data_IF_282395141422
#
_entry.id   IF_282395141422
#
_cell.length_a   1.000
_cell.length_b   1.000
_cell.length_c   1.000
_cell.angle_alpha   90.00
_cell.angle_beta   90.00
_cell.angle_gamma   90.00
#
_symmetry.space_group_name_H-M   'P 1'
#
loop_
_entity.id
_entity.type
_entity.pdbx_description
1 polymer ?
#
# COMPACT_ATOMS: atom_id res chain seq x y z
N UNK A 1 6.95 -27.88 23.94
CA UNK A 1 5.66 -28.09 23.35
C UNK A 1 4.94 -26.42 23.16
N UNK A 2 4.93 -26.02 21.86
CA UNK A 2 4.30 -24.58 22.11
C UNK A 2 2.34 -24.96 21.99
N UNK A 3 1.82 -23.80 22.77
CA UNK A 3 0.14 -23.97 23.01
C UNK A 3 -0.58 -23.09 21.91
N UNK A 4 -1.37 -23.89 20.89
CA UNK A 4 -1.96 -23.59 19.97
C UNK A 4 -3.49 -22.64 20.32
N UNK A 5 -3.11 -21.57 20.75
CA UNK A 5 -4.49 -20.37 20.81
C UNK A 5 -4.94 -20.18 19.76
N UNK A 6 -6.15 -21.15 19.35
CA UNK A 6 -7.26 -20.64 18.32
C UNK A 6 -7.67 -19.19 17.73
N UNK A 7 -7.65 -18.50 17.00
CA UNK A 7 -7.90 -17.25 17.04
C UNK A 7 -9.81 -17.26 17.24
N UNK A 8 -10.25 -16.98 18.04
CA UNK A 8 -11.93 -17.12 18.05
C UNK A 8 -12.10 -15.39 17.15
N UNK A 9 -13.05 -15.53 16.15
CA UNK A 9 -13.38 -13.93 15.48
C UNK A 9 -14.61 -13.71 16.52
N UNK A 10 -14.28 -12.47 16.61
CA UNK A 10 -15.62 -11.50 16.91
C UNK A 10 -15.89 -11.01 16.01
N UNK A 11 -17.94 -10.96 15.78
CA UNK A 11 -18.01 -10.11 14.75
C UNK A 11 -17.62 -8.85 14.61
N UNK A 12 -17.36 -8.11 13.41
CA UNK A 12 -17.11 -6.81 13.42
C UNK A 12 -18.51 -5.73 13.27
N UNK A 13 -18.10 -4.69 13.78
CA UNK A 13 -19.03 -3.30 13.82
C UNK A 13 -18.79 -2.78 12.22
N UNK A 14 -19.40 -2.38 11.35
CA UNK A 14 -19.22 -2.05 10.06
C UNK A 14 -19.04 -0.77 10.21
N UNK A 15 -18.46 -0.03 10.97
CA UNK A 15 -18.54 1.38 11.15
C UNK A 15 -17.15 2.20 10.39
N UNK A 16 -16.20 1.41 9.37
CA UNK A 16 -14.83 1.99 9.14
C UNK A 16 -15.03 2.70 8.04
N UNK A 17 -16.24 1.45 7.04
CA UNK A 17 -15.85 2.27 5.48
C UNK A 17 -16.61 3.71 5.09
N UNK A 18 -17.42 4.18 5.88
CA UNK A 18 -18.06 5.69 5.51
C UNK A 18 -17.20 6.81 5.27
N UNK A 19 -15.72 6.81 5.29
CA UNK A 19 -14.36 7.94 5.09
C UNK A 19 -14.32 8.17 3.56
N UNK A 20 -15.52 7.34 2.16
CA UNK A 20 -14.82 8.15 1.09
C UNK A 20 -14.46 7.18 0.44
N UNK A 21 -15.90 6.62 0.26
CA UNK A 21 -16.16 5.94 -1.66
C UNK A 21 -17.77 6.57 -1.44
N UNK A 22 -18.22 7.37 -2.04
CA UNK A 22 -19.86 7.65 -1.98
C UNK A 22 -20.25 7.03 -3.86
N UNK A 23 -19.30 6.14 -4.49
CA UNK A 23 -20.02 5.48 -5.51
C UNK A 23 -19.13 4.49 -6.17
N UNK A 24 -19.15 3.30 -5.28
CA UNK A 24 -18.31 2.38 -5.55
C UNK A 24 -18.91 1.22 -4.26
N UNK A 25 -19.73 0.29 -4.17
CA UNK A 25 -20.23 -0.65 -3.58
C UNK A 25 -19.80 -0.65 -2.45
N UNK A 26 -20.61 -0.81 -1.32
CA UNK A 26 -19.70 -1.61 0.10
C UNK A 26 -18.91 -3.05 -0.27
N UNK A 27 -17.68 -3.66 -0.05
CA UNK A 27 -17.16 -4.93 -0.31
C UNK A 27 -18.17 -6.06 0.37
N UNK A 28 -18.52 -6.72 -0.41
CA UNK A 28 -19.54 -7.82 0.35
C UNK A 28 -18.38 -8.73 1.13
N UNK A 29 -18.95 -9.20 2.45
CA UNK A 29 -17.96 -10.37 3.00
C UNK A 29 -16.92 -11.35 1.93
N UNK A 30 -17.76 -11.88 1.00
CA UNK A 30 -17.01 -12.73 -0.10
C UNK A 30 -15.47 -12.18 -0.50
N UNK A 31 -16.21 -10.76 -0.77
CA UNK A 31 -14.74 -9.95 -1.33
C UNK A 31 -13.44 -9.32 -0.62
N UNK A 32 -13.78 -9.39 0.54
CA UNK A 32 -12.85 -9.19 1.87
C UNK A 32 -12.27 -10.17 2.27
N UNK A 33 -12.69 -11.49 2.56
CA UNK A 33 -11.79 -13.07 2.56
C UNK A 33 -10.62 -13.01 1.37
N UNK A 34 -11.62 -12.71 -0.21
CA UNK A 34 -10.03 -12.53 -1.40
C UNK A 34 -9.35 -11.32 -0.80
N UNK A 35 -9.54 -10.70 -0.51
CA UNK A 35 -8.41 -9.50 -0.42
C UNK A 35 -7.66 -10.02 1.01
N UNK A 36 -8.50 -10.81 2.14
CA UNK A 36 -7.26 -11.20 3.12
C UNK A 36 -6.04 -12.22 2.23
N UNK A 37 -7.00 -12.95 1.80
CA UNK A 37 -5.85 -14.09 0.95
C UNK A 37 -5.11 -13.38 0.42
N UNK A 38 -5.36 -12.66 -0.58
CA UNK A 38 -4.54 -12.04 -1.97
C UNK A 38 -3.37 -11.22 -0.59
N UNK A 39 -3.61 -10.66 0.33
CA UNK A 39 -2.44 -9.96 1.35
C UNK A 39 -1.31 -10.56 1.73
N UNK A 40 -1.90 -12.05 2.25
CA UNK A 40 -1.26 -13.02 3.06
C UNK A 40 -0.26 -13.70 1.92
N UNK A 41 -1.01 -14.06 0.65
CA UNK A 41 -0.21 -14.84 -0.16
C UNK A 41 1.23 -13.79 -0.83
N UNK A 42 0.91 -12.41 -0.89
CA UNK A 42 2.20 -11.45 -1.36
C UNK A 42 2.58 -11.36 0.10
N UNK A 43 2.24 -11.52 0.76
CA UNK A 43 3.03 -10.82 2.28
C UNK A 43 4.17 -12.34 2.51
N UNK A 44 3.86 -13.59 1.87
CA UNK A 44 4.87 -14.63 2.13
C UNK A 44 5.78 -14.61 1.25
N UNK A 45 5.66 -14.41 0.15
CA UNK A 45 6.69 -13.49 -1.17
C UNK A 45 7.55 -12.57 -0.15
N UNK A 46 7.30 -11.70 0.59
CA UNK A 46 8.55 -11.16 1.27
C UNK A 46 9.51 -11.66 2.56
N UNK A 47 10.34 -11.31 1.87
CA UNK A 47 11.49 -11.91 3.43
C UNK A 47 11.15 -11.22 4.37
N UNK A 48 11.03 -12.29 5.33
CA UNK A 48 11.02 -11.89 6.62
C UNK A 48 11.78 -10.69 6.98
N UNK A 49 12.71 -10.69 6.94
CA UNK A 49 13.98 -9.52 7.57
C UNK A 49 13.55 -7.76 6.89
N UNK A 50 12.60 -8.12 5.36
CA UNK A 50 12.80 -6.85 5.09
C UNK A 50 11.35 -6.29 4.61
N UNK A 51 10.25 -7.45 5.74
CA UNK A 51 9.05 -6.69 5.63
C UNK A 51 8.48 -6.52 6.98
N UNK A 52 7.31 -5.62 7.26
CA UNK A 52 7.20 -5.18 8.40
C UNK A 52 7.35 -6.03 9.56
N UNK A 53 7.64 -5.89 11.02
CA UNK A 53 7.99 -6.74 11.90
C UNK A 53 6.58 -6.54 12.71
N UNK A 54 6.58 -7.10 13.47
CA UNK A 54 5.85 -6.79 15.42
C UNK A 54 6.43 -5.88 15.84
N UNK A 55 7.91 -5.95 16.35
CA UNK A 55 9.14 -5.02 16.94
C UNK A 55 8.44 -3.21 16.34
N UNK A 56 8.60 -3.20 14.42
CA UNK A 56 8.19 -2.11 13.72
C UNK A 56 6.71 -1.45 14.41
N UNK A 57 5.83 -2.52 14.55
CA UNK A 57 4.64 -1.91 15.08
C UNK A 57 4.64 -0.78 16.18
N UNK A 58 5.49 -1.80 17.01
CA UNK A 58 5.49 -1.12 19.02
C UNK A 58 6.52 0.11 18.34
N UNK A 59 7.13 0.46 17.53
CA UNK A 59 8.43 1.69 17.47
C UNK A 59 7.89 2.60 16.80
N UNK A 60 6.42 2.19 15.69
CA UNK A 60 5.22 3.07 15.25
C UNK A 60 4.03 3.88 16.41
N UNK A 61 3.79 3.08 16.95
CA UNK A 61 3.25 3.70 18.27
C UNK A 61 3.78 4.44 18.78
N UNK A 62 4.84 3.72 19.67
CA UNK A 62 5.59 4.92 20.66
C UNK A 62 6.10 5.84 19.39
N UNK A 63 6.09 6.32 18.78
CA UNK A 63 6.38 7.77 17.89
C UNK A 63 4.99 8.38 17.53
N UNK A 64 4.02 7.79 17.74
CA UNK A 64 2.65 8.22 16.77
C UNK A 64 2.42 9.62 16.74
N UNK A 65 2.64 9.79 18.41
CA UNK A 65 2.71 11.24 18.58
C UNK A 65 2.87 11.90 17.47
N UNK A 66 4.31 12.12 17.46
CA UNK A 66 5.24 12.84 16.56
C UNK A 66 5.43 12.77 15.12
N UNK A 67 4.68 11.55 14.60
CA UNK A 67 4.23 10.94 13.09
C UNK A 67 3.25 11.88 12.88
N UNK A 68 2.34 11.83 13.39
CA UNK A 68 0.69 12.75 13.74
C UNK A 68 1.33 14.26 13.26
N UNK A 69 2.59 14.86 13.87
CA UNK A 69 2.23 16.23 14.05
C UNK A 69 3.09 16.89 13.04
N UNK A 70 3.52 15.36 12.05
CA UNK A 70 4.44 15.95 10.04
C UNK A 70 3.20 15.90 9.52
N UNK A 71 1.64 15.53 9.69
CA UNK A 71 0.94 15.36 9.07
C UNK A 71 0.53 16.45 7.71
N UNK A 72 0.81 17.77 8.36
CA UNK A 72 0.32 18.81 7.47
C UNK A 72 1.94 19.10 6.51
N UNK A 73 2.84 18.96 6.93
CA UNK A 73 4.09 19.09 6.09
C UNK A 73 4.00 17.78 5.21
N UNK A 74 3.75 16.57 5.25
CA UNK A 74 3.52 15.24 4.89
C UNK A 74 2.48 15.31 3.62
N UNK A 75 1.17 16.04 4.23
CA UNK A 75 0.17 15.72 2.95
C UNK A 75 0.48 17.23 1.60
N UNK A 76 0.85 17.73 2.15
CA UNK A 76 1.32 19.70 1.59
C UNK A 76 2.11 19.14 0.41
N UNK A 77 3.42 18.46 0.75
CA UNK A 77 4.83 18.51 0.13
C UNK A 77 4.25 17.23 -0.86
N UNK A 78 3.56 16.43 -0.26
CA UNK A 78 3.20 14.78 -1.06
C UNK A 78 2.59 15.36 -2.67
N UNK A 79 1.44 16.04 -2.28
CA UNK A 79 0.79 16.97 -2.93
C UNK A 79 1.33 18.33 -4.11
N UNK A 80 1.80 18.73 -3.34
CA UNK A 80 3.16 19.80 -4.26
C UNK A 80 3.68 19.07 -5.19
N UNK A 81 4.77 17.56 -4.67
CA UNK A 81 5.28 17.24 -5.75
C UNK A 81 4.37 16.70 -6.66
N UNK A 82 3.45 16.05 -6.68
CA UNK A 82 2.49 15.63 -7.73
C UNK A 82 2.49 16.38 -8.90
N UNK A 83 2.31 17.54 -8.19
CA UNK A 83 1.41 19.07 -9.22
C UNK A 83 2.61 19.52 -9.69
N UNK A 84 3.33 19.62 -9.36
CA UNK A 84 4.87 20.07 -10.25
C UNK A 84 5.55 19.29 -10.90
N UNK A 85 5.01 18.09 -11.37
CA UNK A 85 5.47 17.20 -12.08
C UNK A 85 4.59 16.80 -13.07
N UNK A 86 4.41 17.28 -14.79
CA UNK A 86 3.57 17.22 -15.18
C UNK A 86 2.86 15.94 -15.54
N UNK A 87 2.99 14.83 -15.54
CA UNK A 87 2.47 12.85 -15.93
C UNK A 87 2.13 12.82 -14.33
N UNK A 88 1.79 13.21 -13.26
CA UNK A 88 1.34 13.26 -12.24
C UNK A 88 0.29 13.96 -11.82
N UNK A 89 0.40 15.13 -12.34
CA UNK A 89 -0.25 16.20 -12.38
C UNK A 89 -1.70 15.46 -13.23
N UNK A 90 -1.38 15.29 -14.27
CA UNK A 90 -3.06 15.07 -15.53
C UNK A 90 -3.93 14.21 -14.64
N UNK A 91 -3.44 13.06 -13.96
CA UNK A 91 -3.81 12.25 -13.22
C UNK A 91 -5.62 12.85 -12.31
N UNK A 92 -5.16 14.30 -12.26
CA UNK A 92 -5.85 15.10 -11.35
C UNK A 92 -7.28 15.87 -12.49
N UNK A 93 -8.58 16.22 -11.47
CA UNK A 93 -9.21 16.88 -12.61
C UNK A 93 -9.41 18.06 -11.75
N UNK A 94 -9.46 19.55 -12.33
CA UNK A 94 -9.23 21.01 -11.43
C UNK A 94 -10.70 20.62 -9.91
N UNK A 95 -10.23 21.10 -9.06
CA UNK A 95 -10.78 21.22 -7.83
C UNK A 95 -10.73 19.96 -7.10
N UNK A 96 -9.88 19.15 -7.25
CA UNK A 96 -9.90 17.71 -6.71
C UNK A 96 -8.92 17.79 -5.60
N UNK A 97 -7.70 18.90 -5.59
CA UNK A 97 -6.76 18.91 -4.90
C UNK A 97 -7.06 18.71 -3.23
N UNK A 98 -8.25 19.58 -2.70
CA UNK A 98 -8.83 19.53 -1.51
C UNK A 98 -9.21 18.22 -0.98
N UNK A 99 -9.80 17.49 -1.90
CA UNK A 99 -10.44 16.42 -1.58
C UNK A 99 -9.49 14.94 -1.30
N UNK A 100 -8.49 15.35 -2.30
CA UNK A 100 -7.07 14.14 -2.51
C UNK A 100 -6.37 14.76 -0.76
N UNK A 101 -5.91 15.80 -0.35
CA UNK A 101 -5.41 15.74 0.70
C UNK A 101 -6.13 15.54 1.77
N UNK A 102 -7.74 15.86 2.14
CA UNK A 102 -8.17 15.45 3.20
C UNK A 102 -8.33 13.90 2.93
N UNK A 103 -8.41 12.91 1.92
CA UNK A 103 -8.43 11.57 1.80
C UNK A 103 -6.88 11.21 2.38
N UNK A 104 -5.87 11.60 1.54
CA UNK A 104 -4.35 11.41 2.68
C UNK A 104 -4.19 11.42 3.97
N UNK A 105 -4.70 12.64 4.51
CA UNK A 105 -4.66 12.92 5.38
C UNK A 105 -4.89 11.45 6.85
N UNK A 106 -6.40 11.17 6.40
CA UNK A 106 -7.29 10.04 6.32
C UNK A 106 -5.97 9.05 6.23
N UNK A 107 -5.53 9.03 5.33
CA UNK A 107 -4.99 7.68 5.20
C UNK A 107 -3.46 7.49 5.82
N UNK A 108 -2.76 8.81 6.26
CA UNK A 108 -1.81 8.89 7.09
C UNK A 108 -1.72 8.58 8.38
N UNK A 109 -2.67 9.05 8.86
CA UNK A 109 -3.24 8.96 10.43
C UNK A 109 -3.40 7.20 10.69
N UNK A 110 -4.73 6.12 9.60
CA UNK A 110 -4.50 5.51 9.59
C UNK A 110 -2.99 4.60 9.58
N UNK A 111 -2.42 4.81 8.52
CA UNK A 111 -0.98 3.78 8.25
C UNK A 111 -0.18 4.29 9.43
N UNK A 112 0.05 5.26 10.40
CA UNK A 112 1.33 5.44 11.38
C UNK A 112 0.46 5.00 12.62
N UNK A 113 -1.28 5.06 12.94
CA UNK A 113 -1.18 4.26 14.38
C UNK A 113 -1.75 3.24 14.33
N UNK A 114 -1.40 2.10 13.09
CA UNK A 114 -2.31 0.85 13.46
C UNK A 114 -3.36 0.41 13.60
N UNK A 115 -3.65 -0.63 14.45
CA UNK A 115 -2.95 -1.91 14.01
C UNK A 115 -2.71 -2.41 12.93
N UNK A 116 -1.05 -3.28 13.01
CA UNK A 116 -0.80 -3.62 11.89
C UNK A 116 -1.18 -5.31 11.62
N UNK A 117 -2.15 -5.22 11.26
CA UNK A 117 -3.03 -6.35 11.00
C UNK A 117 -3.22 -7.32 9.56
N UNK A 118 -3.74 -8.02 9.54
CA UNK A 118 -4.23 -8.63 8.38
C UNK A 118 -5.42 -7.73 7.37
N UNK A 119 -6.31 -6.50 8.46
CA UNK A 119 -6.84 -5.95 7.95
C UNK A 119 -6.35 -4.45 7.10
N UNK A 120 -5.73 -4.51 7.70
CA UNK A 120 -4.91 -3.10 7.44
C UNK A 120 -3.94 -3.72 5.49
N UNK A 121 -3.41 -4.89 5.88
CA UNK A 121 -2.53 -4.89 4.83
C UNK A 121 -3.61 -5.41 3.53
N UNK A 122 -4.73 -6.22 3.61
CA UNK A 122 -5.76 -5.90 2.99
C UNK A 122 -6.74 -5.00 2.61
N UNK A 123 -6.80 -3.60 3.26
CA UNK A 123 -6.91 -2.34 3.08
C UNK A 123 -5.95 -1.71 1.99
N UNK A 124 -4.50 -1.81 2.59
CA UNK A 124 -3.22 -1.38 1.47
C UNK A 124 -3.49 -2.00 0.24
N UNK A 125 -3.77 -3.57 0.04
CA UNK A 125 -4.31 -3.91 -0.96
C UNK A 125 -5.50 -3.09 -2.62
N UNK A 126 -6.24 -3.32 -1.40
CA UNK A 126 -7.80 -2.77 -2.08
C UNK A 126 -6.92 -0.99 -2.27
N UNK A 127 -6.29 -0.10 -1.28
CA UNK A 127 -5.84 1.27 -1.86
C UNK A 127 -4.84 1.17 -3.30
N UNK A 128 -4.33 0.15 -3.55
CA UNK A 128 -3.32 0.10 -4.64
C UNK A 128 -4.63 -0.23 -6.01
N UNK A 129 -5.50 -1.02 -5.52
CA UNK A 129 -6.41 -0.80 -6.88
C UNK A 129 -7.22 0.17 -7.54
N UNK A 130 -7.64 0.86 -6.64
CA UNK A 130 -8.28 2.55 -6.43
C UNK A 130 -7.40 3.11 -7.27
N UNK A 131 -5.87 3.42 -7.38
CA UNK A 131 -4.89 3.73 -8.01
C UNK A 131 -4.71 3.44 -9.39
N UNK A 132 -5.19 1.91 -9.73
CA UNK A 132 -5.13 1.37 -11.16
C UNK A 132 -6.41 2.54 -11.58
N UNK A 133 -7.39 2.24 -11.04
CA UNK A 133 -8.39 3.25 -11.75
C UNK A 133 -8.37 3.95 -12.12
N UNK A 134 -7.39 5.00 -11.07
CA UNK A 134 -7.11 6.05 -11.83
C UNK A 134 -5.83 6.84 -12.84
N UNK A 135 -5.17 5.32 -13.05
CA UNK A 135 -4.27 5.30 -14.26
C UNK A 135 -2.49 5.62 -13.81
N UNK A 136 -2.50 5.95 -12.31
CA UNK A 136 -1.34 5.63 -11.83
C UNK A 136 -0.38 4.79 -12.09
N UNK A 137 0.67 4.91 -11.81
CA UNK A 137 1.67 3.80 -12.62
C UNK A 137 2.23 3.04 -11.33
N UNK A 138 2.82 1.73 -11.26
CA UNK A 138 3.74 1.49 -10.59
C UNK A 138 4.86 2.27 -10.20
N UNK A 139 5.39 3.03 -11.05
CA UNK A 139 6.57 3.60 -10.79
C UNK A 139 5.97 5.30 -10.34
N UNK A 140 4.98 5.52 -10.44
CA UNK A 140 4.55 6.97 -9.59
C UNK A 140 4.22 6.31 -7.87
N UNK A 141 4.28 5.52 -8.02
CA UNK A 141 3.37 4.58 -6.79
C UNK A 141 4.75 4.98 -5.59
N UNK A 142 5.82 3.99 -6.11
CA UNK A 142 6.91 3.77 -6.16
C UNK A 142 7.73 4.99 -5.90
N UNK A 143 7.74 5.82 -6.89
CA UNK A 143 8.50 7.52 -6.21
C UNK A 143 7.65 7.86 -5.20
N UNK A 144 6.36 8.06 -5.09
CA UNK A 144 5.90 8.63 -3.98
C UNK A 144 6.07 7.73 -2.36
N UNK A 145 6.44 6.73 -2.83
CA UNK A 145 6.64 5.73 -1.11
C UNK A 145 8.23 6.01 -1.51
N UNK A 146 9.04 6.31 -2.05
CA UNK A 146 10.61 6.91 -2.02
C UNK A 146 10.41 8.20 -1.00
N UNK A 147 9.24 9.41 -1.71
CA UNK A 147 9.24 10.58 -1.43
C UNK A 147 8.77 10.55 0.04
N UNK A 148 7.72 9.97 0.42
CA UNK A 148 7.30 9.95 2.08
C UNK A 148 8.53 9.11 2.64
N UNK A 149 9.33 8.17 2.32
CA UNK A 149 10.32 7.36 3.00
C UNK A 149 11.42 8.67 3.64
N UNK A 150 12.03 9.04 2.69
CA UNK A 150 13.11 10.67 3.13
C UNK A 150 12.16 11.70 3.85
N UNK A 151 11.35 12.29 3.40
CA UNK A 151 10.45 12.96 4.07
C UNK A 151 10.32 12.72 5.94
N UNK A 152 10.25 11.42 5.87
CA UNK A 152 10.00 11.18 7.54
C UNK A 152 11.56 10.76 8.10
N UNK A 153 12.28 10.58 7.45
CA UNK A 153 13.80 10.39 7.72
C UNK A 153 14.29 11.58 7.93
N UNK A 154 14.00 12.45 7.04
CA UNK A 154 14.44 14.00 7.14
C UNK A 154 13.87 14.63 8.80
N UNK A 155 12.27 14.27 8.76
CA UNK A 155 11.98 14.92 10.27
C UNK A 155 12.53 13.78 11.43
N UNK A 156 12.65 13.08 11.21
CA UNK A 156 12.82 11.66 12.14
C UNK A 156 14.20 12.70 13.14
N UNK A 157 15.35 12.60 11.74
CA UNK A 157 16.62 13.43 12.44
C UNK A 157 16.69 14.61 12.83
N UNK A 158 15.99 14.97 12.30
CA UNK A 158 15.95 16.45 12.92
C UNK A 158 15.30 16.69 14.63
N UNK A 159 14.45 15.96 14.74
CA UNK A 159 13.58 15.69 16.48
C UNK A 159 13.98 14.68 16.93
N UNK A 160 14.71 13.79 16.45
CA UNK A 160 15.43 12.90 17.38
C UNK A 160 16.67 12.61 17.39
N UNK A 161 17.73 12.96 16.49
CA UNK A 161 18.56 13.36 16.66
C UNK A 161 19.42 11.90 15.84
N UNK A 162 20.44 11.44 17.00
CA UNK A 162 20.54 9.82 16.87
C UNK A 162 19.80 8.34 17.01
N UNK A 163 18.32 9.12 18.04
CA UNK A 163 17.40 7.88 17.87
C UNK A 163 16.61 7.97 16.92
N UNK A 164 16.71 8.53 15.41
CA UNK A 164 16.01 8.72 14.71
C UNK A 164 16.19 7.35 14.18
N UNK A 165 17.18 6.70 14.22
CA UNK A 165 17.50 5.13 13.25
C UNK A 165 16.33 4.30 13.11
N UNK A 166 15.90 3.75 14.30
CA UNK A 166 14.47 2.80 15.03
C UNK A 166 13.58 3.03 13.76
N UNK A 167 12.86 4.12 14.43
CA UNK A 167 11.88 5.13 13.74
C UNK A 167 12.18 4.97 11.91
N UNK A 168 13.39 5.29 11.58
CA UNK A 168 13.66 5.52 10.36
C UNK A 168 13.52 3.98 9.65
N UNK A 169 13.79 2.93 10.24
CA UNK A 169 13.75 1.93 9.64
C UNK A 169 12.58 0.87 9.90
N UNK A 170 11.95 1.68 11.01
CA UNK A 170 10.35 0.67 10.95
C UNK A 170 9.29 1.60 10.21
N UNK A 171 9.58 2.69 9.75
CA UNK A 171 8.63 3.55 8.74
C UNK A 171 9.20 2.60 7.05
N UNK A 172 10.83 2.57 7.13
CA UNK A 172 10.87 2.10 5.38
C UNK A 172 10.42 0.71 5.52
N UNK A 173 10.48 -0.33 6.35
CA UNK A 173 10.06 -1.67 6.18
C UNK A 173 8.51 -1.83 6.19
N UNK A 174 7.83 -0.31 6.72
CA UNK A 174 6.44 -0.25 6.52
C UNK A 174 6.41 0.01 5.11
N UNK A 175 7.05 1.10 4.83
CA UNK A 175 6.72 1.50 3.14
C UNK A 175 7.00 0.35 1.75
N UNK A 176 8.15 -0.63 2.19
CA UNK A 176 8.13 -1.48 1.39
C UNK A 176 7.43 -2.56 1.68
N UNK A 177 6.76 -2.99 2.53
CA UNK A 177 5.52 -3.80 2.69
C UNK A 177 4.27 -3.45 2.28
N UNK A 178 4.02 -2.57 1.96
CA UNK A 178 2.87 -2.10 1.10
C UNK A 178 3.11 -1.76 -0.01
N UNK A 179 4.54 -1.35 -0.79
CA UNK A 179 4.30 -0.67 -1.71
C UNK A 179 4.46 -2.66 -2.65
N UNK A 180 5.05 -3.17 -1.76
CA UNK A 180 5.28 -4.81 -2.38
C UNK A 180 3.45 -5.44 -2.48
N UNK A 181 2.58 -4.95 -1.72
CA UNK A 181 1.39 -5.33 -1.39
C UNK A 181 0.46 -4.52 -3.05
N UNK A 182 0.93 -3.17 -2.94
CA UNK A 182 0.32 -2.40 -4.10
C UNK A 182 0.99 -2.98 -5.28
N UNK A 183 2.09 -3.38 -5.62
CA UNK A 183 2.67 -3.17 -6.56
C UNK A 183 1.70 -4.78 -7.28
N UNK A 184 2.26 -5.59 -6.58
CA UNK A 184 1.79 -7.40 -7.12
C UNK A 184 -0.40 -6.99 -7.03
N UNK A 185 -0.57 -6.12 -6.36
CA UNK A 185 -1.94 -5.67 -6.84
C UNK A 185 -2.36 -5.69 -7.69
N UNK A 186 -1.50 -4.60 -8.50
CA UNK A 186 -1.85 -3.88 -9.96
C UNK A 186 -1.51 -5.17 -10.90
N UNK A 187 -0.76 -6.21 -10.93
CA UNK A 187 -0.75 -7.38 -11.51
C UNK A 187 -1.78 -8.00 -11.56
N UNK A 188 -2.22 -8.32 -10.35
CA UNK A 188 -3.50 -9.21 -10.35
C UNK A 188 -4.47 -8.83 -10.80
N UNK A 189 -4.85 -7.51 -10.61
CA UNK A 189 -6.34 -7.24 -11.50
C UNK A 189 -6.12 -6.87 -12.81
N UNK A 190 -4.90 -6.99 -13.27
CA UNK A 190 -4.96 -6.85 -15.46
C UNK A 190 -5.02 -8.02 -14.98
N UNK A 191 -3.99 -8.87 -14.76
CA UNK A 191 -4.85 -10.49 -15.20
C UNK A 191 -5.99 -11.03 -14.93
N UNK A 192 -6.50 -10.45 -13.98
CA UNK A 192 -8.45 -10.59 -13.52
C UNK A 192 -8.78 -10.03 -14.62
N UNK A 193 -8.28 -9.03 -14.76
CA UNK A 193 -9.37 -8.22 -15.67
C UNK A 193 -9.44 -8.92 -17.37
N UNK A 194 -8.11 -9.20 -17.63
CA UNK A 194 -7.78 -9.88 -19.24
C UNK A 194 -8.27 -12.12 -18.85
N UNK A 195 -8.02 -12.58 -17.55
CA UNK A 195 -9.08 -13.39 -17.66
C UNK A 195 -10.49 -13.41 -17.62
N UNK A 196 -10.96 -12.81 -17.14
CA UNK A 196 -12.89 -12.46 -17.80
C UNK A 196 -12.79 -12.25 -19.00
N UNK A 197 -12.06 -11.22 -19.61
CA UNK A 197 -12.37 -11.09 -21.28
C UNK A 197 -11.81 -12.15 -21.79
N UNK A 198 -10.49 -13.25 -21.47
CA UNK A 198 -10.54 -14.51 -22.49
C UNK A 198 -11.42 -15.77 -22.00
N UNK A 199 -12.03 -15.69 -20.98
CA UNK A 199 -12.49 -16.85 -20.34
C UNK A 199 -11.78 -18.05 -20.10
N UNK A 200 -10.38 -17.40 -19.77
CA UNK A 200 -9.69 -18.21 -18.95
C UNK A 200 -9.30 -18.03 -17.22
N UNK A 201 -8.20 -18.67 -17.01
CA UNK A 201 -7.86 -18.39 -15.86
C UNK A 201 -6.78 -17.72 -15.44
N UNK A 202 -6.38 -16.57 -13.95
CA UNK A 202 -5.22 -15.86 -14.35
C UNK A 202 -3.67 -16.30 -14.34
N UNK A 203 -3.77 -17.99 -13.88
CA UNK A 203 -2.93 -18.42 -13.62
C UNK A 203 -2.20 -19.10 -15.27
N UNK A 204 -3.12 -19.19 -16.17
CA UNK A 204 -2.53 -19.76 -17.63
C UNK A 204 -2.04 -18.13 -17.74
N UNK A 205 -2.72 -17.63 -17.85
CA UNK A 205 -2.44 -15.70 -18.37
C UNK A 205 -0.93 -15.31 -17.61
N UNK A 206 -0.97 -16.14 -16.70
CA UNK A 206 1.06 -15.27 -16.55
C UNK A 206 1.45 -16.47 -16.12
N UNK A 207 1.55 -17.46 -16.09
CA UNK A 207 2.30 -18.75 -17.18
C UNK A 207 2.85 -18.40 -18.27
N UNK A 208 2.03 -17.91 -19.13
CA UNK A 208 2.16 -17.92 -20.89
C UNK A 208 2.85 -16.29 -20.72
N UNK A 209 2.52 -15.08 -19.99
CA UNK A 209 2.85 -13.98 -20.00
C UNK A 209 4.95 -14.52 -19.67
N UNK A 210 4.83 -15.08 -18.61
CA UNK A 210 6.29 -15.63 -17.99
C UNK A 210 6.70 -16.37 -19.13
N UNK A 211 6.40 -17.39 -20.12
CA UNK A 211 6.77 -18.07 -21.09
C UNK A 211 7.09 -17.18 -22.06
N UNK A 212 6.04 -16.10 -22.29
CA UNK A 212 6.51 -15.12 -23.97
C UNK A 212 7.17 -14.41 -23.55
N UNK A 213 7.62 -13.50 -22.13
CA UNK A 213 8.70 -12.93 -21.54
C UNK A 213 9.89 -13.62 -21.67
N UNK A 214 10.28 -14.99 -21.51
CA UNK A 214 11.23 -15.65 -21.24
C UNK A 214 11.96 -15.62 -22.93
N UNK A 215 11.05 -15.72 -23.84
CA UNK A 215 11.48 -15.85 -24.99
C UNK A 215 11.77 -14.87 -25.73
N UNK A 216 11.31 -13.35 -25.78
CA UNK A 216 11.48 -12.31 -25.97
C UNK A 216 12.84 -12.24 -25.13
N UNK A 217 12.85 -12.58 -24.49
CA UNK A 217 14.25 -12.07 -23.15
C UNK A 217 15.21 -12.50 -23.79
N UNK A 218 15.59 -13.87 -24.48
CA UNK A 218 16.43 -14.57 -25.11
C UNK A 218 16.85 -13.97 -26.28
N UNK A 219 16.14 -13.04 -27.29
CA UNK A 219 17.06 -12.91 -28.38
C UNK A 219 17.26 -11.20 -28.23
N UNK A 220 17.04 -10.72 -26.37
CA UNK A 220 17.81 -9.38 -26.58
C UNK A 220 18.75 -9.35 -25.60
N UNK A 221 19.30 -10.49 -24.90
CA UNK A 221 20.26 -10.86 -24.01
C UNK A 221 21.41 -12.06 -24.45
N UNK A 222 22.25 -11.46 -25.15
CA UNK A 222 23.68 -12.72 -25.35
C UNK A 222 23.42 -13.81 -24.34
#
# INVERSE_FOLDING_TARGET
MLSKRRYRSRPLRTNVLEGGVKNGGVPTEKSLAEFYRKAQLIWEQIPPPARLQPRDGRILAKHQDLLLSWEDRIVQGFYDTLFQHPPTQRIFHPGERPIREATLRRWWRRTVSGPFNGEYFAWQALVGLVHVKRQVSNAMMAGMWGWMVERVSEEARQELGEQSLPLIQAFSRLAASVSALIAQSYLDEHLAALARRLATSQEKLEEEARREAGHHLSHISP
#
